data_IF_438527171218
#
_entry.id   IF_438527171218
#
_cell.length_a   1.000
_cell.length_b   1.000
_cell.length_c   1.000
_cell.angle_alpha   90.00
_cell.angle_beta   90.00
_cell.angle_gamma   90.00
#
_symmetry.space_group_name_H-M   'P 1'
#
loop_
_entity.id
_entity.type
_entity.pdbx_description
1 polymer ?
#
# COMPACT_ATOMS: atom_id res chain seq x y z
N UNK A 1 13.33 -3.24 13.47
CA UNK A 1 13.68 -1.71 13.07
C UNK A 1 12.26 -1.70 12.50
N UNK A 2 11.94 -0.07 12.58
CA UNK A 2 10.60 0.15 12.07
C UNK A 2 10.15 0.14 10.67
N UNK A 3 9.91 -1.03 9.58
CA UNK A 3 9.35 -1.36 8.30
C UNK A 3 8.90 0.56 7.30
N UNK A 4 8.39 1.06 8.38
CA UNK A 4 7.79 2.25 8.05
C UNK A 4 8.97 3.66 7.49
N UNK A 5 10.31 3.23 7.93
CA UNK A 5 11.57 4.13 7.73
C UNK A 5 11.28 4.32 6.44
N UNK A 6 11.27 5.53 5.88
CA UNK A 6 11.46 5.97 4.65
C UNK A 6 12.59 6.52 4.29
N UNK A 7 13.51 5.47 3.81
CA UNK A 7 15.04 5.96 3.55
C UNK A 7 15.29 6.92 2.42
N UNK A 8 15.44 8.07 2.49
CA UNK A 8 15.65 9.16 1.08
C UNK A 8 16.77 8.51 0.30
N UNK A 9 16.95 8.20 -0.73
CA UNK A 9 17.43 7.69 -1.47
C UNK A 9 18.35 8.92 -2.06
N UNK A 10 19.74 8.82 -2.18
CA UNK A 10 20.40 10.06 -2.65
C UNK A 10 21.13 9.84 -4.27
N UNK A 11 20.71 8.78 -4.56
CA UNK A 11 20.28 8.47 -6.22
C UNK A 11 19.36 7.29 -6.74
N UNK A 12 18.72 7.61 -7.63
CA UNK A 12 17.45 7.36 -7.97
C UNK A 12 18.24 6.26 -8.68
N UNK A 13 19.54 6.06 -9.08
CA UNK A 13 20.19 5.61 -9.68
C UNK A 13 20.51 4.41 -9.73
N UNK A 14 21.18 4.55 -8.67
CA UNK A 14 21.85 3.45 -7.88
C UNK A 14 21.21 1.83 -7.58
N UNK A 15 19.81 2.06 -7.21
CA UNK A 15 18.94 1.02 -7.30
C UNK A 15 18.42 0.39 -8.54
N UNK A 16 18.68 0.49 -9.68
CA UNK A 16 17.87 0.04 -10.92
C UNK A 16 18.22 -1.53 -11.22
N UNK A 17 19.39 -1.64 -11.11
CA UNK A 17 20.10 -3.07 -11.30
C UNK A 17 20.27 -4.00 -9.67
N UNK A 18 19.41 -3.96 -9.16
CA UNK A 18 19.32 -4.72 -7.49
C UNK A 18 17.93 -5.08 -7.62
N UNK A 19 18.21 -6.82 -7.16
CA UNK A 19 16.93 -7.61 -6.75
C UNK A 19 15.86 -6.30 -5.93
N UNK A 20 14.63 -6.55 -6.17
CA UNK A 20 13.71 -5.78 -5.04
C UNK A 20 13.79 -6.34 -3.77
N UNK A 21 14.05 -7.71 -3.83
CA UNK A 21 14.53 -7.81 -2.05
C UNK A 21 15.66 -7.44 -1.40
N UNK A 22 17.00 -6.82 -1.84
CA UNK A 22 18.02 -5.92 -1.33
C UNK A 22 17.25 -4.48 -1.14
N UNK A 23 16.31 -4.42 -1.25
CA UNK A 23 15.79 -2.68 -1.02
C UNK A 23 15.43 -2.94 0.54
N UNK A 24 15.38 -1.83 1.02
CA UNK A 24 14.68 -1.43 2.22
C UNK A 24 12.76 -1.99 2.08
N UNK A 25 12.39 -2.21 3.24
CA UNK A 25 10.99 -2.58 3.14
C UNK A 25 9.97 -1.34 2.71
N UNK A 26 10.33 -0.10 3.04
CA UNK A 26 9.40 0.44 2.35
C UNK A 26 9.56 0.87 1.05
N UNK A 27 10.45 0.67 0.56
CA UNK A 27 11.08 0.80 -1.14
C UNK A 27 10.61 -0.08 -1.68
N UNK A 28 10.42 -1.02 -1.37
CA UNK A 28 9.55 -2.65 -1.98
C UNK A 28 8.43 -2.28 -2.08
N UNK A 29 7.39 -1.29 -0.90
CA UNK A 29 6.23 -1.18 -0.97
C UNK A 29 6.16 -0.29 -2.17
N UNK A 30 6.67 0.45 -2.20
CA UNK A 30 6.26 1.97 -3.35
C UNK A 30 6.80 1.31 -4.39
N UNK A 31 7.76 0.84 -4.51
CA UNK A 31 8.07 -0.19 -6.09
C UNK A 31 6.63 -1.02 -6.38
N UNK A 32 6.36 -1.54 -4.96
CA UNK A 32 5.13 -2.87 -5.52
C UNK A 32 3.90 -1.71 -5.76
N UNK A 33 3.35 -0.96 -5.55
CA UNK A 33 1.92 0.14 -5.97
C UNK A 33 2.24 0.86 -6.88
N UNK A 34 3.30 1.05 -7.18
CA UNK A 34 3.82 1.99 -8.12
C UNK A 34 3.86 1.13 -9.53
N UNK A 35 4.35 -0.43 -9.44
CA UNK A 35 4.16 -1.22 -10.57
C UNK A 35 2.12 -1.56 -10.95
N UNK A 36 1.53 -2.01 -9.68
CA UNK A 36 0.33 -2.18 -10.06
C UNK A 36 -0.76 -1.43 -10.54
N UNK A 37 -0.81 0.30 -9.79
CA UNK A 37 -1.89 1.35 -10.03
C UNK A 37 -0.93 2.21 -11.09
N UNK A 38 0.38 2.58 -11.80
CA UNK A 38 0.87 3.20 -12.79
C UNK A 38 0.58 4.76 -12.63
N UNK A 39 0.96 5.30 -13.34
CA UNK A 39 0.68 6.96 -13.49
C UNK A 39 -0.87 7.08 -14.12
N UNK A 40 -1.71 7.68 -13.24
CA UNK A 40 -3.34 7.81 -13.65
C UNK A 40 -3.42 8.94 -14.60
N UNK A 41 -4.08 8.98 -15.43
CA UNK A 41 -4.88 9.81 -16.20
C UNK A 41 -6.33 10.44 -15.89
N UNK A 42 -6.39 11.59 -16.87
CA UNK A 42 -7.42 11.94 -16.80
C UNK A 42 -8.81 11.14 -16.14
N UNK A 43 -8.68 9.98 -16.91
CA UNK A 43 -10.13 8.89 -16.96
C UNK A 43 -9.86 8.19 -15.59
N UNK A 44 -9.31 8.38 -14.66
CA UNK A 44 -8.95 8.01 -13.45
C UNK A 44 -9.37 8.80 -12.50
N UNK A 45 -10.26 9.87 -12.64
CA UNK A 45 -10.52 10.75 -11.96
C UNK A 45 -11.62 10.09 -11.19
N UNK A 46 -11.79 10.71 -9.60
CA UNK A 46 -10.89 11.42 -8.79
C UNK A 46 -9.42 11.08 -8.64
N UNK A 47 -9.01 10.36 -9.22
CA UNK A 47 -7.34 9.60 -8.90
C UNK A 47 -6.44 10.62 -9.39
N UNK A 48 -5.53 10.75 -8.86
CA UNK A 48 -4.37 11.35 -9.29
C UNK A 48 -2.95 10.75 -9.10
N UNK A 49 -1.82 10.77 -9.78
CA UNK A 49 -0.48 10.09 -9.03
C UNK A 49 -0.18 8.38 -10.14
N UNK A 50 -0.05 8.03 -8.02
CA UNK A 50 0.05 6.82 -8.28
C UNK A 50 -0.91 6.36 -7.13
N UNK A 51 -2.78 6.78 -7.75
CA UNK A 51 -3.72 6.40 -7.12
C UNK A 51 -4.37 7.03 -6.22
N UNK A 52 -3.44 8.13 -5.45
CA UNK A 52 -3.72 8.90 -4.64
C UNK A 52 -5.48 9.71 -4.89
N UNK A 53 -6.54 9.80 -4.14
CA UNK A 53 -7.93 10.41 -4.54
C UNK A 53 -7.81 11.44 -3.91
N UNK A 54 -8.06 12.69 -4.78
CA UNK A 54 -7.95 14.13 -4.39
C UNK A 54 -9.17 14.70 -3.71
N UNK A 55 -8.63 15.08 -2.29
CA UNK A 55 -9.68 15.58 -1.05
C UNK A 55 -9.95 17.13 -1.38
N UNK A 56 -11.44 17.16 -0.97
CA UNK A 56 -11.44 18.69 -1.15
C UNK A 56 -10.64 19.64 -0.55
N UNK A 57 -10.70 20.42 -1.41
CA UNK A 57 -9.17 21.88 -1.49
C UNK A 57 -7.69 21.14 -1.63
N UNK A 58 -7.73 19.92 -2.56
CA UNK A 58 -6.82 19.92 -2.79
C UNK A 58 -6.80 20.17 -4.31
N UNK A 59 -5.24 20.61 -4.83
CA UNK A 59 -5.12 21.24 -6.49
C UNK A 59 -3.97 20.63 -7.33
N UNK A 60 -4.46 19.25 -6.95
CA UNK A 60 -4.07 18.40 -8.02
C UNK A 60 -4.88 18.23 -9.40
N UNK A 61 -3.52 17.92 -10.15
CA UNK A 61 -3.42 17.60 -11.78
C UNK A 61 -3.07 16.61 -12.46
N UNK A 62 -3.45 16.04 -13.74
CA UNK A 62 -2.80 14.90 -14.61
C UNK A 62 -1.46 15.68 -15.29
N UNK A 63 -1.25 16.68 -15.24
CA UNK A 63 0.20 17.13 -15.30
C UNK A 63 1.10 17.16 -14.33
N UNK A 64 1.04 16.38 -13.43
CA UNK A 64 1.85 15.94 -12.17
C UNK A 64 3.39 15.40 -12.42
N UNK A 65 4.04 15.99 -12.48
CA UNK A 65 5.52 15.41 -12.64
C UNK A 65 5.18 13.51 -11.90
N UNK A 66 6.16 12.55 -12.23
CA UNK A 66 6.90 11.11 -11.87
C UNK A 66 7.07 11.39 -10.68
N UNK A 67 7.80 12.58 -10.13
CA UNK A 67 8.95 12.88 -9.01
C UNK A 67 7.72 13.38 -8.10
N UNK A 68 6.48 14.46 -8.38
CA UNK A 68 5.76 14.55 -7.58
C UNK A 68 4.88 13.47 -7.21
N UNK A 69 4.16 12.88 -8.32
CA UNK A 69 3.44 11.61 -8.00
C UNK A 69 3.96 10.67 -7.02
N UNK A 70 5.07 10.16 -7.19
CA UNK A 70 6.16 9.48 -6.06
C UNK A 70 6.40 10.20 -4.84
N UNK A 71 6.27 11.23 -4.58
CA UNK A 71 6.54 11.78 -3.20
C UNK A 71 5.07 11.92 -2.38
N UNK A 72 4.20 12.06 -3.28
CA UNK A 72 2.76 11.93 -3.11
C UNK A 72 2.23 10.68 -2.36
N UNK A 73 2.60 9.54 -3.31
CA UNK A 73 2.59 8.17 -2.92
C UNK A 73 3.25 7.83 -1.37
N UNK A 74 4.39 8.32 -1.85
CA UNK A 74 5.16 8.14 -0.10
C UNK A 74 4.32 8.58 0.97
N UNK A 75 4.11 10.05 1.08
CA UNK A 75 3.69 10.43 1.81
C UNK A 75 2.37 9.81 2.30
N UNK A 76 1.47 9.88 1.66
CA UNK A 76 -0.22 8.79 1.44
C UNK A 76 0.68 7.65 2.29
N UNK A 77 1.05 6.47 1.72
CA UNK A 77 1.67 5.54 2.62
C UNK A 77 2.10 5.28 3.95
N UNK A 78 3.23 6.78 4.04
CA UNK A 78 3.45 7.55 5.27
C UNK A 78 2.48 7.12 6.60
N UNK A 79 1.70 8.10 5.99
CA UNK A 79 0.09 8.24 7.09
C UNK A 79 -0.02 6.83 7.15
N UNK A 80 -0.64 6.10 6.18
CA UNK A 80 -1.35 4.91 6.51
C UNK A 80 -0.68 3.82 7.26
N UNK A 81 0.97 3.87 7.55
CA UNK A 81 1.80 3.47 8.44
C UNK A 81 1.30 3.49 9.90
N UNK A 82 1.26 5.20 9.82
CA UNK A 82 1.00 5.75 10.83
C UNK A 82 -0.61 5.49 11.76
N UNK A 83 -1.55 4.81 10.69
CA UNK A 83 -2.56 4.26 11.37
C UNK A 83 -2.15 2.54 12.06
N UNK A 84 -1.50 1.91 11.33
CA UNK A 84 -1.10 0.84 11.45
C UNK A 84 0.39 0.55 12.43
N UNK A 85 0.85 1.87 12.79
CA UNK A 85 1.87 1.77 14.03
C UNK A 85 2.39 0.22 14.75
N UNK A 86 0.75 0.17 15.61
CA UNK A 86 0.77 -0.38 16.84
C UNK A 86 0.89 -1.93 16.44
N UNK A 87 0.94 -2.53 15.23
CA UNK A 87 0.96 -3.46 14.63
C UNK A 87 2.52 -4.10 14.50
N UNK A 88 3.46 -2.66 14.45
CA UNK A 88 5.21 -3.25 14.47
C UNK A 88 5.91 -3.47 13.07
N UNK A 89 6.06 -4.39 12.93
CA UNK A 89 6.62 -5.36 11.48
C UNK A 89 5.68 -5.65 10.99
N UNK A 90 4.49 -5.84 11.09
CA UNK A 90 3.34 -5.64 9.69
C UNK A 90 2.43 -4.55 9.66
N UNK A 91 2.81 -3.39 10.18
CA UNK A 91 2.12 -1.65 9.81
C UNK A 91 2.57 -1.73 8.78
N UNK A 92 3.64 -1.88 7.32
CA UNK A 92 4.18 -1.78 6.93
C UNK A 92 2.97 -2.45 5.24
N UNK A 93 3.13 -3.93 5.88
CA UNK A 93 1.85 -4.31 4.98
C UNK A 93 0.66 -4.58 4.77
N UNK A 94 0.06 -3.72 6.18
CA UNK A 94 -1.26 -3.49 6.40
C UNK A 94 -0.94 -2.26 5.66
N UNK A 95 -0.38 -1.18 5.77
CA UNK A 95 -0.53 0.08 4.93
C UNK A 95 -0.50 -0.07 3.31
N UNK A 96 -0.08 -0.85 2.73
CA UNK A 96 0.04 -1.48 1.70
C UNK A 96 -1.42 -1.85 0.86
N UNK A 97 -1.65 -2.42 1.51
CA UNK A 97 -3.48 -3.03 1.96
C UNK A 97 -4.10 -2.05 1.21
N UNK A 98 -4.01 -1.30 2.63
CA UNK A 98 -4.72 -0.13 3.20
C UNK A 98 -4.63 1.46 2.00
N UNK A 99 -3.78 1.16 1.63
CA UNK A 99 -3.62 2.36 0.09
C UNK A 99 -4.73 1.78 -0.76
N UNK A 100 -4.71 0.54 -1.30
CA UNK A 100 -5.83 0.21 -2.55
C UNK A 100 -7.11 -0.04 -1.88
N UNK A 101 -7.44 -0.90 -0.61
CA UNK A 101 -8.66 -1.16 -0.28
C UNK A 101 -9.61 0.29 0.28
N UNK A 102 -8.66 0.93 1.36
CA UNK A 102 -8.70 1.92 2.21
C UNK A 102 -8.75 1.29 3.96
N UNK A 103 -8.13 2.13 4.70
CA UNK A 103 -8.02 1.40 5.83
C UNK A 103 -8.95 1.38 6.30
N UNK A 104 -10.76 1.90 6.63
CA UNK A 104 -11.63 1.47 7.32
C UNK A 104 -12.03 0.04 6.78
N UNK A 105 -11.75 -0.67 6.00
CA UNK A 105 -12.02 -1.78 5.50
C UNK A 105 -10.96 -2.72 6.70
N UNK A 106 -9.97 -2.24 6.73
CA UNK A 106 -9.29 -3.06 7.86
C UNK A 106 -9.81 -2.65 9.30
N UNK A 107 -9.24 -1.28 9.61
CA UNK A 107 -9.65 -0.86 11.11
C UNK A 107 -10.87 -1.15 11.42
N UNK A 108 -12.35 -1.34 10.92
CA UNK A 108 -13.50 -1.02 10.99
C UNK A 108 -13.70 0.32 11.00
N UNK A 109 -15.46 0.26 11.23
CA UNK A 109 -15.72 1.61 11.40
C UNK A 109 -17.84 1.45 11.51
N UNK A 110 -18.62 2.34 11.59
CA UNK A 110 -19.89 2.06 11.53
C UNK A 110 -20.70 1.39 10.69
N UNK A 111 -19.76 0.92 9.22
CA UNK A 111 -19.99 -0.04 8.17
C UNK A 111 -19.53 -1.11 8.26
N UNK A 112 -18.20 -1.01 8.71
CA UNK A 112 -17.16 -2.36 8.38
C UNK A 112 -16.80 -2.87 9.85
N UNK A 113 -17.19 -4.13 10.45
CA UNK A 113 -16.35 -4.80 11.20
C UNK A 113 -14.85 -4.47 11.32
N UNK A 114 -13.85 -4.38 12.48
CA UNK A 114 -12.32 -5.41 12.13
C UNK A 114 -12.31 -6.17 11.32
N UNK A 115 -11.54 -6.41 10.66
CA UNK A 115 -10.92 -7.17 9.94
C UNK A 115 -10.23 -8.51 10.43
N UNK A 116 -10.49 -9.70 10.37
CA UNK A 116 -10.10 -11.26 10.58
C UNK A 116 -8.60 -11.02 10.75
N UNK A 117 -7.99 -10.59 9.88
CA UNK A 117 -6.79 -9.96 9.58
C UNK A 117 -5.41 -9.53 11.30
N UNK A 118 -6.44 -8.15 11.52
CA UNK A 118 -5.74 -7.28 12.88
C UNK A 118 -6.67 -7.78 13.64
N UNK A 119 -7.86 -9.02 14.09
CA UNK A 119 -7.93 -9.83 15.35
C UNK A 119 -7.44 -10.66 15.62
N UNK A 120 -6.39 -11.31 14.21
CA UNK A 120 -5.35 -12.25 14.54
C UNK A 120 -4.00 -11.41 15.28
N UNK A 121 -3.86 -10.40 14.11
CA UNK A 121 -2.52 -10.01 14.86
C UNK A 121 -2.36 -9.54 16.42
N UNK A 122 -3.89 -8.67 16.57
CA UNK A 122 -4.19 -8.41 17.63
C UNK A 122 -3.67 -9.44 19.54
N UNK A 123 -3.49 -10.92 18.62
CA UNK A 123 -3.76 -12.15 19.41
C UNK A 123 -2.06 -12.42 19.14
N UNK A 124 -1.42 -11.79 18.53
CA UNK A 124 -0.27 -12.35 18.07
C UNK A 124 0.20 -13.56 16.94
N UNK A 125 -1.64 -14.32 16.21
CA UNK A 125 -0.92 -14.73 15.52
C UNK A 125 -1.08 -14.34 13.70
N UNK A 126 -0.13 -14.49 13.86
CA UNK A 126 0.58 -14.16 12.28
C UNK A 126 0.53 -15.14 11.07
N UNK A 127 -0.49 -15.91 11.35
CA UNK A 127 -1.08 -16.16 9.89
C UNK A 127 -2.35 -16.38 9.46
N UNK A 128 -1.95 -15.06 8.54
CA UNK A 128 -2.89 -14.12 8.09
C UNK A 128 -3.47 -14.56 6.51
N UNK A 129 -1.89 -15.05 6.26
CA UNK A 129 -1.65 -14.98 4.09
C UNK A 129 -3.42 -15.40 3.86
N UNK A 130 -3.85 -16.27 4.31
CA UNK A 130 -5.26 -16.91 3.85
C UNK A 130 -6.46 -15.90 3.97
N UNK A 131 -6.23 -14.92 4.77
CA UNK A 131 -7.47 -13.81 4.87
C UNK A 131 -6.58 -12.54 3.91
N UNK A 132 -4.95 -12.19 3.62
CA UNK A 132 -4.72 -11.67 3.41
C UNK A 132 -5.46 -11.81 1.63
N UNK A 133 -5.04 -12.77 1.27
CA UNK A 133 -5.48 -12.77 0.17
C UNK A 133 -7.22 -12.75 -0.08
N UNK A 134 -8.00 -13.06 0.71
CA UNK A 134 -9.41 -12.53 0.86
C UNK A 134 -9.87 -11.41 -0.22
N UNK A 135 -8.77 -10.51 0.20
CA UNK A 135 -9.10 -9.20 -0.47
C UNK A 135 -8.90 -8.92 -2.00
N UNK A 136 -9.30 -10.26 -2.79
CA UNK A 136 -8.94 -10.24 -4.32
C UNK A 136 -10.34 -10.11 -4.80
N UNK A 137 -11.19 -9.81 -4.16
CA UNK A 137 -12.99 -9.48 -4.88
C UNK A 137 -13.04 -8.37 -4.93
N UNK A 138 -14.15 -8.28 -6.07
CA UNK A 138 -13.91 -6.42 -7.21
C UNK A 138 -15.93 -7.08 -7.30
N UNK A 139 -16.77 -6.04 -6.58
CA UNK A 139 -18.29 -6.53 -6.53
C UNK A 139 -18.80 -8.07 -6.73
N UNK A 140 -18.17 -8.28 -5.59
CA UNK A 140 -18.57 -9.86 -5.19
C UNK A 140 -17.82 -11.12 -6.08
N UNK A 141 -16.94 -10.79 -6.78
CA UNK A 141 -15.96 -11.64 -8.11
C UNK A 141 -14.98 -11.23 -7.73
N UNK A 142 -14.05 -12.58 -7.56
CA UNK A 142 -12.87 -13.22 -7.66
C UNK A 142 -11.76 -12.45 -8.68
N UNK A 143 -10.87 -11.86 -8.53
CA UNK A 143 -10.00 -10.87 -9.64
C UNK A 143 -8.48 -11.41 -9.43
N UNK A 144 -8.25 -12.24 -10.45
CA UNK A 144 -6.87 -13.17 -10.51
C UNK A 144 -5.81 -11.79 -10.63
N UNK A 145 -6.10 -10.39 -11.06
CA UNK A 145 -4.91 -9.53 -10.77
C UNK A 145 -4.99 -8.99 -9.49
N UNK A 146 -5.85 -8.80 -9.15
CA UNK A 146 -5.88 -8.57 -7.43
C UNK A 146 -5.72 -9.43 -6.69
N UNK A 147 -5.47 -10.73 -6.85
CA UNK A 147 -5.00 -11.88 -5.98
C UNK A 147 -3.45 -11.63 -6.23
N UNK A 148 -2.42 -12.06 -7.58
CA UNK A 148 -1.34 -11.62 -8.02
C UNK A 148 -1.17 -10.23 -7.32
N UNK A 149 -1.59 -9.76 -7.23
CA UNK A 149 -1.19 -8.23 -6.35
C UNK A 149 -0.61 -8.61 -5.20
N UNK A 150 -1.77 -9.31 -4.37
CA UNK A 150 -1.88 -9.75 -2.97
C UNK A 150 -0.55 -10.77 -2.71
N UNK A 151 -0.96 -11.50 -3.57
CA UNK A 151 0.58 -12.63 -2.97
C UNK A 151 1.72 -11.85 -3.63
N UNK A 152 2.04 -10.68 -4.45
CA UNK A 152 3.42 -10.23 -4.14
C UNK A 152 3.65 -9.14 -3.28
N UNK A 153 2.59 -8.75 -2.70
CA UNK A 153 2.61 -8.05 -1.53
C UNK A 153 3.14 -8.43 -0.12
N UNK A 154 2.33 -9.72 0.07
CA UNK A 154 3.07 -10.63 1.07
C UNK A 154 4.34 -11.68 0.90
N UNK A 155 4.59 -11.55 -0.71
CA UNK A 155 6.14 -11.90 -0.74
C UNK A 155 7.61 -11.17 -0.69
N UNK A 156 6.66 -9.80 -0.60
CA UNK A 156 7.51 -8.28 -0.20
C UNK A 156 8.29 -8.20 1.26
N UNK A 157 6.55 -8.38 2.23
CA UNK A 157 6.57 -7.79 3.18
C UNK A 157 6.49 -8.13 4.19
N UNK A 158 5.61 -9.54 4.08
CA UNK A 158 5.51 -10.48 5.31
C UNK A 158 6.84 -11.25 5.69
N UNK A 159 7.13 -10.61 6.65
CA UNK A 159 8.70 -10.86 7.05
C UNK A 159 8.24 -11.85 8.66
#
# INVERSE_FOLDING_TARGET
MNPCHAVHPNSHQEWRNLSIFSLPPFERAVRCIKYYEQLHTPENHPYVGYGHRIQPGEKYNYSMSELQADSLLRSDLLRLCVLFRDFGRDSLLLATLSYQIGPSKLLGNAKYSKSIILQKLDKGDRNIESDYLKFSHWNGKHIPSIRRRRMTELRLLLE
#
